data_IF_621969792486
#
_entry.id   IF_621969792486
#
_cell.length_a   1.000
_cell.length_b   1.000
_cell.length_c   1.000
_cell.angle_alpha   90.00
_cell.angle_beta   90.00
_cell.angle_gamma   90.00
#
_symmetry.space_group_name_H-M   'P 1'
#
loop_
_entity.id
_entity.type
_entity.pdbx_description
1 polymer ?
#
# COMPACT_ATOMS: atom_id res chain seq x y z
N UNK A 1 -35.47 -15.90 -56.32
CA UNK A 1 -34.02 -15.54 -57.19
C UNK A 1 -32.96 -15.74 -55.92
N UNK A 2 -32.76 -16.96 -55.38
CA UNK A 2 -30.81 -16.59 -54.59
C UNK A 2 -29.91 -15.39 -55.46
N UNK A 3 -29.28 -15.20 -54.53
CA UNK A 3 -27.70 -15.29 -54.32
C UNK A 3 -27.27 -14.95 -52.75
N UNK A 4 -26.53 -15.75 -52.01
CA UNK A 4 -25.29 -15.55 -50.86
C UNK A 4 -23.95 -15.67 -51.84
N UNK A 5 -23.29 -14.47 -50.60
CA UNK A 5 -22.57 -15.36 -50.46
C UNK A 5 -21.64 -14.62 -49.22
N UNK A 6 -20.78 -15.15 -47.75
CA UNK A 6 -20.32 -15.43 -47.01
C UNK A 6 -19.08 -13.93 -47.79
N UNK A 7 -18.16 -13.35 -46.46
CA UNK A 7 -18.06 -13.93 -45.49
C UNK A 7 -16.52 -12.49 -44.70
N UNK A 8 -16.20 -12.81 -43.40
CA UNK A 8 -15.13 -12.22 -42.68
C UNK A 8 -14.67 -10.89 -42.32
N UNK A 9 -14.56 -10.76 -41.15
CA UNK A 9 -13.67 -9.96 -39.99
C UNK A 9 -13.07 -9.46 -40.56
N UNK A 10 -12.00 -8.00 -40.69
CA UNK A 10 -11.06 -7.64 -40.25
C UNK A 10 -11.34 -6.45 -39.49
N UNK A 11 -11.20 -5.85 -38.17
CA UNK A 11 -10.75 -4.71 -37.58
C UNK A 11 -9.18 -4.25 -38.61
N UNK A 12 -9.34 -2.93 -39.40
CA UNK A 12 -7.88 -2.09 -39.34
C UNK A 12 -8.15 -1.21 -38.17
N UNK A 13 -6.76 -0.89 -37.26
CA UNK A 13 -6.64 0.03 -36.79
C UNK A 13 -5.74 1.15 -37.16
N UNK A 14 -6.59 1.97 -37.32
CA UNK A 14 -5.44 3.14 -38.34
C UNK A 14 -5.09 3.68 -37.27
N UNK A 15 -3.39 4.05 -37.70
CA UNK A 15 -2.09 4.60 -36.83
C UNK A 15 -1.67 5.35 -38.08
N UNK A 16 -1.97 6.70 -37.65
CA UNK A 16 -0.94 7.34 -39.00
C UNK A 16 0.50 7.65 -38.72
N UNK A 17 1.07 7.33 -39.60
CA UNK A 17 2.63 7.54 -39.96
C UNK A 17 3.06 9.12 -39.85
N UNK A 18 3.98 9.09 -39.48
CA UNK A 18 4.79 10.54 -38.92
C UNK A 18 6.01 10.12 -39.97
N UNK A 19 6.43 10.53 -40.76
CA UNK A 19 7.23 10.52 -42.09
C UNK A 19 8.71 10.52 -41.09
N UNK A 20 9.51 9.55 -41.24
CA UNK A 20 11.13 9.68 -40.71
C UNK A 20 12.09 10.39 -41.97
N UNK A 21 12.47 11.52 -42.20
CA UNK A 21 13.40 11.59 -42.35
C UNK A 21 14.05 12.82 -42.09
N UNK A 22 14.41 12.96 -40.93
CA UNK A 22 16.21 14.00 -40.19
C UNK A 22 16.66 13.30 -39.08
N UNK A 23 17.28 11.98 -38.66
CA UNK A 23 18.06 12.19 -37.35
C UNK A 23 19.33 11.08 -37.97
N UNK A 24 20.44 11.46 -37.28
CA UNK A 24 22.22 11.56 -37.52
C UNK A 24 21.72 9.50 -37.05
N UNK A 25 23.20 8.62 -37.46
CA UNK A 25 23.46 7.62 -37.41
C UNK A 25 24.00 6.89 -36.08
N UNK A 26 23.66 8.15 -35.14
CA UNK A 26 23.99 7.43 -33.82
C UNK A 26 22.83 7.13 -32.87
N UNK A 27 21.41 7.30 -33.23
CA UNK A 27 20.34 7.21 -32.34
C UNK A 27 19.58 6.16 -32.72
N UNK A 28 19.68 4.89 -32.72
CA UNK A 28 19.06 3.72 -33.01
C UNK A 28 18.03 3.91 -31.75
N UNK A 29 17.14 4.35 -32.49
CA UNK A 29 15.39 3.51 -31.70
C UNK A 29 15.53 2.21 -31.23
N UNK A 30 15.93 1.73 -29.54
CA UNK A 30 15.54 0.59 -29.68
C UNK A 30 13.98 0.48 -29.13
N UNK A 31 13.33 -0.15 -30.68
CA UNK A 31 11.74 -0.70 -30.48
C UNK A 31 12.28 -1.44 -29.60
N UNK A 32 11.24 -1.21 -28.32
CA UNK A 32 10.93 -1.69 -27.60
C UNK A 32 10.54 -2.91 -27.60
N UNK A 33 11.15 -4.33 -27.88
CA UNK A 33 10.34 -5.57 -27.74
C UNK A 33 9.38 -5.72 -26.68
N UNK A 34 8.38 -5.99 -27.07
CA UNK A 34 7.09 -6.51 -25.74
C UNK A 34 8.04 -7.56 -24.66
N UNK A 35 8.45 -7.54 -23.73
CA UNK A 35 8.98 -8.32 -23.07
C UNK A 35 8.38 -9.26 -23.46
N UNK A 36 9.52 -10.18 -23.44
CA UNK A 36 8.90 -11.94 -23.53
C UNK A 36 8.48 -12.27 -21.94
N UNK A 37 7.14 -12.89 -21.85
CA UNK A 37 6.85 -13.39 -20.97
C UNK A 37 7.36 -13.60 -19.40
N UNK A 38 8.66 -13.05 -18.89
CA UNK A 38 9.50 -13.03 -17.73
C UNK A 38 8.19 -13.22 -16.86
N UNK A 39 8.23 -14.18 -15.87
CA UNK A 39 7.05 -14.73 -15.33
C UNK A 39 7.41 -13.46 -13.81
N UNK A 40 6.90 -12.62 -14.23
CA UNK A 40 6.55 -11.53 -13.48
C UNK A 40 5.88 -12.36 -11.59
N UNK A 41 7.71 -11.81 -10.72
CA UNK A 41 7.13 -12.62 -9.45
C UNK A 41 5.50 -11.62 -9.17
N UNK A 42 5.18 -12.27 -8.71
CA UNK A 42 4.10 -11.99 -7.72
C UNK A 42 4.17 -10.97 -6.51
N UNK A 43 3.38 -10.20 -6.66
CA UNK A 43 3.63 -9.36 -5.75
C UNK A 43 3.02 -10.08 -4.08
N UNK A 44 3.71 -9.15 -3.46
CA UNK A 44 3.55 -9.81 -1.61
C UNK A 44 2.70 -8.41 -1.06
N UNK A 45 1.34 -8.67 -0.64
CA UNK A 45 0.22 -7.58 -0.15
C UNK A 45 0.17 -7.87 1.52
N UNK A 46 0.50 -7.35 2.17
CA UNK A 46 -0.31 -6.62 3.72
C UNK A 46 -1.07 -5.64 4.37
N UNK A 47 -2.18 -5.72 4.10
CA UNK A 47 -2.90 -4.61 4.78
C UNK A 47 -2.87 -4.43 6.39
N UNK A 48 -2.62 -3.09 6.95
CA UNK A 48 -2.76 -2.61 8.38
C UNK A 48 -4.39 -1.91 8.04
N UNK A 49 -5.02 -1.98 9.19
CA UNK A 49 -6.29 -1.00 9.25
C UNK A 49 -6.60 -0.51 10.38
N UNK A 50 -6.35 0.08 10.83
CA UNK A 50 -6.77 1.12 11.98
C UNK A 50 -8.24 0.99 11.94
N UNK A 51 -8.99 0.71 13.16
CA UNK A 51 -10.46 0.93 13.50
C UNK A 51 -10.54 1.39 15.02
N UNK A 52 -12.02 1.87 14.88
CA UNK A 52 -12.20 2.41 16.35
C UNK A 52 -13.46 1.05 16.78
N UNK A 53 -13.31 0.17 17.55
CA UNK A 53 -14.10 -0.43 17.87
C UNK A 53 -15.24 0.17 19.22
N UNK A 54 -16.68 0.15 19.18
CA UNK A 54 -17.40 0.39 20.78
C UNK A 54 -17.77 -1.06 20.92
N UNK A 55 -17.14 -1.58 22.14
CA UNK A 55 -18.37 -2.90 22.35
C UNK A 55 -19.21 -2.62 22.54
N UNK A 56 -20.45 -3.88 22.44
CA UNK A 56 -21.68 -4.06 22.74
C UNK A 56 -21.56 -3.60 24.37
N UNK A 57 -21.12 -4.36 25.08
CA UNK A 57 -20.90 -4.24 26.49
C UNK A 57 -20.09 -3.47 26.90
N UNK A 58 -19.60 -2.36 27.84
CA UNK A 58 -18.91 -2.00 28.22
C UNK A 58 -17.39 -2.40 28.24
N UNK A 59 -16.35 -2.46 28.08
CA UNK A 59 -14.94 -2.89 28.25
C UNK A 59 -14.24 -1.74 29.49
N UNK A 60 -13.33 -2.06 30.63
CA UNK A 60 -12.67 -0.80 31.21
C UNK A 60 -11.37 -0.95 30.88
N UNK A 61 -10.62 -1.63 29.92
CA UNK A 61 -9.60 -1.70 29.60
C UNK A 61 -9.41 -2.12 27.68
N UNK A 62 -8.28 -1.83 27.42
CA UNK A 62 -7.97 -2.34 25.96
C UNK A 62 -7.82 -3.75 25.49
N UNK A 63 -6.97 -4.02 26.82
CA UNK A 63 -7.04 -6.01 26.38
C UNK A 63 -8.60 -6.36 26.66
N UNK A 64 -9.63 -6.05 27.49
CA UNK A 64 -10.51 -6.87 27.36
C UNK A 64 -11.12 -6.72 25.92
N UNK A 65 -11.00 -5.92 24.89
CA UNK A 65 -11.18 -5.57 24.02
C UNK A 65 -10.50 -6.45 22.59
N UNK A 66 -9.54 -6.67 22.87
CA UNK A 66 -8.78 -7.51 21.97
C UNK A 66 -9.07 -8.97 22.13
N UNK A 67 -9.06 -9.31 23.51
CA UNK A 67 -9.38 -10.31 24.42
C UNK A 67 -10.36 -10.66 23.55
N UNK A 68 -11.69 -10.15 23.66
CA UNK A 68 -12.89 -10.57 23.27
C UNK A 68 -12.53 -10.34 21.66
N UNK A 69 -11.91 -9.58 21.22
CA UNK A 69 -12.08 -9.68 19.44
C UNK A 69 -11.10 -11.33 19.42
N UNK A 70 -10.06 -11.63 20.04
CA UNK A 70 -9.14 -12.57 19.28
C UNK A 70 -10.22 -13.71 19.63
N UNK A 71 -11.07 -13.69 20.66
CA UNK A 71 -11.93 -15.37 20.78
C UNK A 71 -13.71 -15.29 19.89
N UNK A 72 -13.82 -14.01 19.69
CA UNK A 72 -14.60 -14.53 18.28
C UNK A 72 -13.84 -14.53 17.08
N UNK A 73 -12.51 -14.32 16.92
CA UNK A 73 -11.88 -14.24 15.49
C UNK A 73 -11.53 -16.04 15.48
N UNK A 74 -11.36 -16.48 16.69
CA UNK A 74 -11.25 -17.83 17.16
C UNK A 74 -11.80 -18.76 16.76
N UNK A 75 -13.65 -18.37 17.32
CA UNK A 75 -14.47 -19.23 16.87
C UNK A 75 -14.83 -19.36 15.40
N UNK A 76 -14.68 -18.12 14.51
CA UNK A 76 -14.76 -17.75 13.42
C UNK A 76 -13.62 -18.39 12.36
N UNK A 77 -12.90 -20.09 13.27
CA UNK A 77 -11.74 -20.17 12.57
C UNK A 77 -10.59 -19.42 12.03
N UNK A 78 -10.47 -17.78 12.20
CA UNK A 78 -9.45 -17.00 11.98
C UNK A 78 -8.81 -17.04 12.97
N UNK A 79 -7.44 -17.42 12.31
CA UNK A 79 -6.31 -17.27 12.92
C UNK A 79 -5.51 -15.76 13.09
N UNK A 80 -5.43 -15.80 14.50
CA UNK A 80 -5.57 -14.70 14.95
C UNK A 80 -4.19 -14.41 16.31
N UNK A 81 -3.59 -13.35 16.48
CA UNK A 81 -2.97 -13.36 17.36
C UNK A 81 -2.87 -11.79 18.03
N UNK A 82 -2.97 -11.56 19.31
CA UNK A 82 -2.87 -10.09 20.11
C UNK A 82 -1.08 -9.83 20.11
N UNK A 83 -0.77 -9.02 19.57
CA UNK A 83 0.90 -8.48 19.66
C UNK A 83 1.07 -7.34 20.45
N UNK A 84 2.08 -7.69 21.11
CA UNK A 84 2.42 -6.28 21.88
C UNK A 84 3.77 -6.03 21.57
N UNK A 85 4.28 -4.95 21.89
CA UNK A 85 4.81 -3.47 21.00
C UNK A 85 6.56 -4.02 20.96
N UNK A 86 6.39 -4.76 22.26
CA UNK A 86 7.59 -5.04 23.00
C UNK A 86 7.82 -6.79 22.26
N UNK A 87 7.47 -7.39 21.71
CA UNK A 87 7.20 -8.96 21.50
C UNK A 87 8.19 -8.68 19.82
N UNK A 88 9.39 -9.38 19.50
CA UNK A 88 9.82 -9.79 18.50
C UNK A 88 8.84 -9.99 17.22
N UNK A 89 8.85 -9.26 15.65
CA UNK A 89 7.64 -9.42 14.79
C UNK A 89 7.30 -10.90 14.33
N UNK A 90 5.72 -11.17 15.12
CA UNK A 90 5.82 -12.59 14.58
C UNK A 90 5.92 -12.70 13.01
N UNK A 91 6.05 -14.44 12.71
CA UNK A 91 5.41 -14.62 10.85
C UNK A 91 3.95 -13.81 10.64
N UNK A 92 4.03 -12.83 9.66
CA UNK A 92 2.96 -12.34 9.27
C UNK A 92 1.49 -13.70 8.32
N UNK A 93 1.87 -14.66 8.93
CA UNK A 93 0.71 -15.84 8.24
C UNK A 93 -0.68 -16.46 9.09
N UNK A 94 -0.92 -15.13 9.97
CA UNK A 94 -2.24 -14.89 11.33
C UNK A 94 -1.88 -13.55 11.20
N UNK A 95 -3.37 -13.06 11.17
CA UNK A 95 -3.86 -11.08 11.93
C UNK A 95 -3.42 -11.52 13.13
N UNK A 96 -3.24 -10.10 13.16
CA UNK A 96 -2.41 -9.62 14.16
C UNK A 96 -3.11 -8.02 15.05
N UNK A 97 -3.44 -8.15 16.26
CA UNK A 97 -4.25 -7.04 16.64
C UNK A 97 -3.08 -6.25 17.77
N UNK A 98 -2.96 -5.12 17.25
CA UNK A 98 -1.64 -4.29 17.78
C UNK A 98 -2.57 -3.06 18.24
N UNK A 99 -1.83 -2.02 18.90
CA UNK A 99 -2.68 -0.68 19.18
C UNK A 99 -1.38 -0.18 18.51
N UNK A 100 -1.82 1.02 17.64
CA UNK A 100 -0.98 2.73 16.88
C UNK A 100 -1.40 3.78 17.49
N UNK A 101 -0.38 4.08 17.39
CA UNK A 101 -0.35 5.49 18.56
C UNK A 101 -1.29 6.87 17.64
N UNK A 102 -1.01 6.50 16.14
CA UNK A 102 -1.91 7.84 15.37
C UNK A 102 -3.46 7.47 15.46
N UNK A 103 -3.91 6.44 15.93
CA UNK A 103 -5.89 6.56 16.36
C UNK A 103 -5.99 7.72 17.55
N UNK A 104 -5.45 7.33 18.16
CA UNK A 104 -5.68 8.33 19.37
C UNK A 104 -6.76 7.54 20.53
N UNK A 105 -7.56 6.74 20.18
CA UNK A 105 -8.84 6.21 21.37
C UNK A 105 -8.28 5.09 22.34
N UNK A 106 -8.39 5.51 23.26
CA UNK A 106 -8.52 4.90 24.62
C UNK A 106 -9.24 4.82 25.89
N UNK A 107 -10.06 4.32 25.58
CA UNK A 107 -11.51 4.31 25.93
C UNK A 107 -12.07 5.20 26.34
N UNK A 108 -12.45 7.01 25.66
CA UNK A 108 -13.09 7.68 26.11
C UNK A 108 -14.41 7.49 25.43
N UNK A 109 -15.42 7.92 25.78
CA UNK A 109 -16.68 6.96 25.67
C UNK A 109 -16.72 5.59 25.29
N UNK A 110 -16.50 4.82 25.85
CA UNK A 110 -16.33 3.03 25.34
C UNK A 110 -15.55 2.86 23.76
N UNK A 111 -15.07 3.95 23.83
CA UNK A 111 -14.56 3.48 22.23
C UNK A 111 -12.74 3.08 22.31
N UNK A 112 -11.71 2.71 21.43
CA UNK A 112 -11.13 1.61 21.27
C UNK A 112 -10.50 1.24 20.10
N UNK A 113 -9.16 2.41 19.79
CA UNK A 113 -8.91 2.08 18.50
C UNK A 113 -7.77 0.67 18.62
N UNK A 114 -7.76 0.47 17.75
CA UNK A 114 -7.16 -1.10 17.57
C UNK A 114 -6.82 -0.82 15.85
N UNK A 115 -5.41 -1.39 15.41
CA UNK A 115 -4.97 -1.55 14.62
C UNK A 115 -5.06 -3.08 14.17
N UNK A 116 -5.33 -3.53 12.90
CA UNK A 116 -5.83 -5.13 12.46
C UNK A 116 -4.33 -5.19 11.46
N UNK A 117 -3.43 -5.99 11.81
CA UNK A 117 -2.73 -6.13 9.98
C UNK A 117 -2.87 -8.04 9.95
N UNK A 118 -3.16 -7.43 8.42
CA UNK A 118 -3.13 -8.97 7.98
C UNK A 118 -1.94 -9.77 7.88
N UNK A 119 -2.65 -10.93 7.90
CA UNK A 119 -1.27 -12.26 7.08
C UNK A 119 -0.69 -11.71 5.36
N UNK A 120 0.09 -12.32 5.00
CA UNK A 120 1.02 -11.47 3.82
C UNK A 120 0.48 -12.41 2.85
N UNK A 121 0.19 -11.61 1.47
CA UNK A 121 -0.76 -12.94 0.69
C UNK A 121 -0.09 -12.43 -0.42
N UNK A 122 0.17 -13.33 -1.30
CA UNK A 122 0.17 -13.03 -3.16
C UNK A 122 -1.51 -12.86 -3.85
N UNK A 123 -1.33 -11.84 -4.41
CA UNK A 123 -2.87 -11.75 -5.43
C UNK A 123 -3.26 -12.53 -6.18
N UNK A 124 -2.03 -12.98 -7.35
CA UNK A 124 -1.97 -14.08 -8.17
C UNK A 124 -2.56 -15.35 -7.65
N UNK A 125 -2.69 -15.87 -6.54
CA UNK A 125 -2.55 -17.29 -6.26
C UNK A 125 -4.53 -17.43 -5.92
N UNK A 126 -5.35 -16.29 -5.10
CA UNK A 126 -6.38 -16.61 -4.78
C UNK A 126 -7.22 -14.76 -4.66
N UNK A 127 -7.68 -13.81 -5.60
CA UNK A 127 -8.58 -13.04 -4.80
C UNK A 127 -9.67 -13.19 -4.11
N UNK A 128 -10.22 -14.42 -3.98
CA UNK A 128 -11.38 -15.01 -2.84
C UNK A 128 -10.86 -15.31 -1.53
N UNK A 129 -9.75 -15.97 -1.87
CA UNK A 129 -9.28 -16.21 -0.51
C UNK A 129 -9.08 -15.04 0.31
N UNK A 130 -8.57 -13.81 0.14
CA UNK A 130 -8.18 -12.53 0.61
C UNK A 130 -9.48 -11.69 0.70
N UNK A 131 -10.92 -11.43 -0.09
CA UNK A 131 -11.95 -11.24 0.27
C UNK A 131 -12.34 -11.69 1.04
N UNK A 132 -12.56 -12.96 0.91
CA UNK A 132 -13.03 -14.17 2.15
C UNK A 132 -12.72 -13.93 3.55
N UNK A 133 -11.84 -13.66 3.73
CA UNK A 133 -10.80 -13.22 4.56
C UNK A 133 -11.39 -12.21 5.73
N UNK A 134 -10.89 -10.92 5.02
CA UNK A 134 -11.24 -9.96 5.14
C UNK A 134 -13.10 -9.51 5.35
N UNK A 135 -13.93 -10.54 4.96
CA UNK A 135 -15.69 -10.62 5.35
C UNK A 135 -15.80 -11.37 6.30
N UNK A 136 -14.66 -12.61 6.89
CA UNK A 136 -14.95 -13.34 8.04
C UNK A 136 -14.38 -12.38 8.84
N UNK A 137 -13.55 -11.46 9.22
CA UNK A 137 -12.77 -11.17 10.18
C UNK A 137 -14.13 -9.69 10.39
N UNK A 138 -14.52 -9.33 9.52
CA UNK A 138 -15.50 -7.89 9.68
C UNK A 138 -16.80 -8.18 10.18
N UNK A 139 -17.18 -9.62 9.54
CA UNK A 139 -18.37 -9.96 10.10
C UNK A 139 -18.22 -10.14 12.27
N UNK A 140 -17.28 -11.12 12.34
CA UNK A 140 -16.62 -11.37 13.56
C UNK A 140 -16.26 -9.81 14.52
N UNK A 141 -16.50 -8.96 13.54
CA UNK A 141 -16.18 -7.28 14.55
C UNK A 141 -17.52 -6.93 14.56
N UNK A 142 -18.32 -6.74 13.43
CA UNK A 142 -19.85 -5.97 13.52
C UNK A 142 -21.04 -6.89 14.57
N UNK A 143 -20.39 -8.40 14.27
CA UNK A 143 -21.31 -9.45 15.72
C UNK A 143 -21.34 -8.55 16.60
N UNK A 144 -19.88 -8.20 17.48
CA UNK A 144 -19.10 -8.22 19.04
C UNK A 144 -19.25 -6.67 19.01
N UNK A 145 -18.88 -6.03 18.02
CA UNK A 145 -18.91 -4.53 18.49
C UNK A 145 -19.42 -3.39 17.41
N UNK A 146 -19.69 -2.34 17.50
CA UNK A 146 -20.06 -1.01 16.76
C UNK A 146 -18.91 -0.75 15.99
N UNK A 147 -18.60 -0.21 14.97
CA UNK A 147 -17.02 0.45 14.63
C UNK A 147 -18.28 2.30 14.36
N UNK A 148 -16.87 3.00 15.16
CA UNK A 148 -16.84 4.49 14.78
C UNK A 148 -15.90 4.71 13.85
N UNK A 149 -16.69 5.34 12.72
CA UNK A 149 -15.50 6.31 11.82
C UNK A 149 -14.90 7.47 12.14
N UNK A 150 -13.02 7.25 12.52
CA UNK A 150 -12.55 8.22 13.07
C UNK A 150 -12.00 8.38 11.94
N UNK A 151 -11.51 10.23 11.38
CA UNK A 151 -10.95 10.92 10.71
C UNK A 151 -8.57 10.09 10.90
N UNK A 152 -8.94 9.83 11.79
CA UNK A 152 -7.70 9.55 12.43
C UNK A 152 -6.91 8.33 11.97
N UNK A 153 -8.19 6.95 11.55
CA UNK A 153 -8.21 6.00 11.09
C UNK A 153 -7.51 5.99 9.53
N UNK A 154 -6.44 5.01 9.16
CA UNK A 154 -5.87 5.03 8.11
C UNK A 154 -6.19 3.25 7.81
N UNK A 155 -6.01 2.85 6.27
CA UNK A 155 -6.00 2.11 6.04
C UNK A 155 -4.19 1.61 5.23
N UNK A 156 -3.42 1.09 5.74
CA UNK A 156 -1.70 1.35 4.96
C UNK A 156 -1.60 -0.43 3.63
N UNK A 157 -1.01 -0.26 3.06
CA UNK A 157 -1.23 -1.10 2.36
C UNK A 157 0.43 -1.31 1.89
N UNK A 158 0.68 -2.67 2.61
CA UNK A 158 2.44 -2.60 2.37
C UNK A 158 2.73 -3.43 0.79
N UNK A 159 3.90 -3.41 0.18
CA UNK A 159 3.96 -3.36 -1.14
C UNK A 159 5.51 -4.27 -0.78
N UNK A 160 5.68 -6.02 -1.24
CA UNK A 160 6.79 -6.34 -1.22
C UNK A 160 6.92 -7.17 -2.72
N UNK A 161 8.12 -8.15 -2.89
CA UNK A 161 8.43 -8.76 -3.57
C UNK A 161 8.94 -9.93 -3.23
N UNK A 162 8.80 -11.66 -3.17
CA UNK A 162 9.02 -12.45 -2.57
C UNK A 162 10.70 -12.84 -2.65
N UNK A 163 11.65 -12.16 -3.33
CA UNK A 163 13.21 -12.45 -3.08
C UNK A 163 13.57 -10.78 -2.33
N UNK A 164 12.36 -10.09 -1.72
CA UNK A 164 13.10 -9.15 -0.99
C UNK A 164 12.76 -7.39 -2.50
N UNK A 165 13.41 -6.57 -2.16
CA UNK A 165 13.86 -5.72 -3.18
C UNK A 165 15.36 -5.98 -3.94
N UNK A 166 15.30 -6.83 -4.42
CA UNK A 166 17.08 -7.62 -4.94
C UNK A 166 17.34 -6.54 -5.86
N UNK A 167 16.69 -6.29 -6.54
CA UNK A 167 16.80 -5.57 -8.10
C UNK A 167 17.46 -4.15 -7.17
N UNK A 168 17.32 -3.55 -6.37
CA UNK A 168 17.51 -2.24 -5.63
C UNK A 168 16.78 -1.55 -6.82
N UNK A 169 17.67 -0.22 -7.05
CA UNK A 169 17.60 0.72 -7.50
C UNK A 169 16.81 0.63 -9.00
N UNK A 170 17.10 -0.56 -9.14
CA UNK A 170 16.33 -0.83 -10.21
C UNK A 170 14.65 -0.98 -10.39
N UNK A 171 14.27 -1.57 -9.98
CA UNK A 171 13.31 -1.43 -9.64
C UNK A 171 12.34 -0.49 -8.90
N UNK A 172 13.27 0.14 -7.85
CA UNK A 172 12.38 0.97 -7.03
C UNK A 172 12.70 2.49 -7.54
N UNK A 173 13.38 3.07 -8.33
CA UNK A 173 13.78 4.21 -9.36
C UNK A 173 11.96 4.57 -9.86
N UNK A 174 11.42 3.61 -10.70
CA UNK A 174 10.27 3.64 -11.32
C UNK A 174 8.51 3.50 -10.57
N UNK A 175 8.76 3.03 -8.93
CA UNK A 175 7.73 2.90 -8.57
C UNK A 175 8.49 4.24 -7.65
N UNK A 176 9.36 5.14 -7.67
CA UNK A 176 9.55 6.19 -6.49
C UNK A 176 8.78 7.24 -7.66
N UNK A 177 8.89 7.18 -8.64
CA UNK A 177 8.75 8.31 -10.17
C UNK A 177 7.25 7.89 -10.14
N UNK A 178 6.95 7.08 -10.18
CA UNK A 178 5.60 6.91 -9.86
C UNK A 178 4.65 7.38 -8.93
N UNK A 179 5.21 6.66 -7.83
CA UNK A 179 4.66 7.95 -6.68
C UNK A 179 4.54 9.60 -6.45
N UNK A 180 5.50 9.94 -7.23
CA UNK A 180 5.74 11.32 -6.98
C UNK A 180 4.55 11.96 -8.23
N UNK A 181 4.34 11.04 -9.22
CA UNK A 181 3.80 11.43 -10.82
C UNK A 181 2.15 11.28 -10.63
N UNK A 182 1.90 10.10 -9.68
CA UNK A 182 0.42 9.87 -9.68
C UNK A 182 -0.30 10.72 -8.64
N UNK A 183 0.71 11.48 -7.58
CA UNK A 183 -0.06 11.69 -6.15
C UNK A 183 -1.09 12.66 -6.31
N UNK A 184 -0.95 14.40 -7.02
CA UNK A 184 -1.97 15.09 -7.36
C UNK A 184 -2.99 14.38 -8.41
N UNK A 185 -2.87 14.01 -9.23
CA UNK A 185 -4.34 13.40 -10.06
C UNK A 185 -4.86 12.41 -9.64
N UNK A 186 -4.19 11.44 -8.76
CA UNK A 186 -5.15 9.79 -8.79
C UNK A 186 -5.08 10.15 -7.33
N UNK A 187 -4.50 10.58 -6.14
CA UNK A 187 -4.49 10.44 -4.71
C UNK A 187 -4.92 10.76 -4.44
N UNK A 188 -4.42 12.80 -4.61
CA UNK A 188 -5.35 13.92 -3.93
C UNK A 188 -6.96 14.01 -4.27
N UNK A 189 -7.00 13.34 -5.81
CA UNK A 189 -8.58 13.56 -6.04
C UNK A 189 -9.41 12.64 -5.47
N UNK A 190 -8.83 12.17 -5.23
CA UNK A 190 -9.89 11.01 -4.44
C UNK A 190 -9.97 10.71 -3.35
N UNK A 191 -8.43 10.82 -2.71
CA UNK A 191 -8.40 10.67 -0.70
C UNK A 191 -9.46 11.59 -0.63
N UNK A 192 -10.24 11.35 0.85
CA UNK A 192 -11.20 12.61 1.64
C UNK A 192 -10.01 13.59 2.35
N UNK A 193 -10.54 14.77 2.18
CA UNK A 193 -9.40 16.14 2.35
C UNK A 193 -9.05 16.17 3.88
N UNK A 194 -9.83 14.87 5.07
CA UNK A 194 -8.95 14.66 6.21
C UNK A 194 -7.99 14.03 5.87
N UNK A 195 -7.69 13.08 4.75
CA UNK A 195 -6.42 12.31 4.80
C UNK A 195 -5.54 13.03 3.93
N UNK A 196 -6.07 13.73 2.76
CA UNK A 196 -5.00 14.48 2.22
C UNK A 196 -4.12 15.69 3.23
N UNK A 197 -4.56 16.37 4.00
CA UNK A 197 -3.67 17.20 5.00
C UNK A 197 -3.57 16.60 6.64
N UNK A 198 -3.50 14.95 6.46
CA UNK A 198 -2.71 13.92 7.71
C UNK A 198 -1.28 14.27 7.94
N UNK A 199 -0.78 14.56 8.93
CA UNK A 199 0.64 14.31 9.42
C UNK A 199 1.13 12.98 9.51
N UNK A 200 0.14 11.91 9.22
CA UNK A 200 0.73 10.29 9.04
C UNK A 200 0.76 9.94 7.60
N UNK A 201 0.33 10.85 6.52
CA UNK A 201 0.58 10.40 5.56
C UNK A 201 0.30 11.80 4.73
N UNK A 202 2.17 12.61 4.82
CA UNK A 202 2.01 13.51 4.15
C UNK A 202 2.12 13.28 2.51
N UNK A 203 2.56 14.69 1.89
CA UNK A 203 2.92 14.34 0.27
C UNK A 203 4.38 14.28 0.34
N UNK A 204 4.94 13.36 -0.87
CA UNK A 204 5.62 12.68 -0.98
C UNK A 204 6.13 13.85 -1.99
N UNK A 205 5.92 14.25 -2.92
CA UNK A 205 6.04 15.36 -3.58
C UNK A 205 5.95 17.01 -3.03
N UNK A 206 5.59 17.05 -2.13
CA UNK A 206 5.65 18.16 -1.22
C UNK A 206 6.44 18.19 -0.05
N UNK A 207 7.60 17.08 0.03
CA UNK A 207 8.57 17.21 0.80
C UNK A 207 9.64 18.35 0.83
N UNK A 208 10.23 18.78 2.13
CA UNK A 208 11.20 19.72 2.11
C UNK A 208 12.44 19.86 1.09
N UNK A 209 12.90 18.47 0.51
CA UNK A 209 13.50 18.58 -0.68
C UNK A 209 13.16 18.66 -2.02
N UNK A 210 11.77 18.23 -2.21
CA UNK A 210 11.18 18.01 -3.68
C UNK A 210 10.01 19.15 -3.98
N UNK A 211 9.70 20.09 -2.87
CA UNK A 211 8.41 20.58 -2.66
C UNK A 211 8.38 22.18 -3.89
N UNK A 212 10.09 22.16 -4.19
CA UNK A 212 10.50 23.42 -4.82
C UNK A 212 10.78 22.99 -6.50
N UNK A 213 10.79 22.00 -6.83
CA UNK A 213 10.79 21.68 -7.47
C UNK A 213 10.18 21.05 -8.89
N UNK A 214 10.60 21.30 -10.21
CA UNK A 214 9.90 20.48 -11.68
C UNK A 214 9.61 18.84 -11.15
N UNK A 215 8.41 18.04 -11.55
CA UNK A 215 8.55 16.77 -11.86
C UNK A 215 9.71 16.42 -12.60
N UNK A 216 10.13 16.90 -13.60
CA UNK A 216 11.31 16.40 -14.84
C UNK A 216 12.28 16.30 -13.81
N UNK A 217 12.90 17.56 -12.43
CA UNK A 217 13.99 17.86 -12.01
C UNK A 217 14.26 16.07 -11.04
N UNK A 218 13.27 16.27 -10.68
CA UNK A 218 12.56 15.42 -9.07
C UNK A 218 13.03 13.81 -9.89
N UNK A 219 12.60 13.92 -11.49
CA UNK A 219 12.76 12.41 -12.12
C UNK A 219 14.62 12.41 -11.96
N UNK A 220 14.93 12.99 -12.26
CA UNK A 220 16.61 13.03 -12.80
C UNK A 220 17.17 13.00 -11.08
N UNK A 221 16.53 13.79 -10.39
CA UNK A 221 17.26 13.49 -8.65
C UNK A 221 17.09 11.92 -8.39
N UNK A 222 16.07 11.30 -8.58
CA UNK A 222 15.90 9.65 -8.35
C UNK A 222 16.60 9.01 -9.11
N UNK A 223 17.16 9.07 -10.39
CA UNK A 223 17.69 8.49 -11.22
C UNK A 223 19.23 8.47 -10.98
N UNK A 224 19.63 9.75 -10.07
CA UNK A 224 20.96 9.98 -9.81
C UNK A 224 21.43 9.24 -8.01
N UNK A 225 19.84 8.87 -7.64
CA UNK A 225 20.57 8.65 -6.56
C UNK A 225 21.28 7.31 -6.11
N UNK A 226 22.39 7.06 -5.41
CA UNK A 226 23.48 6.07 -5.74
C UNK A 226 23.11 4.69 -5.05
N UNK A 227 22.19 4.58 -3.35
CA UNK A 227 21.78 3.90 -2.60
C UNK A 227 20.21 3.76 -3.06
N UNK A 228 19.79 2.65 -2.42
CA UNK A 228 18.57 2.35 -1.90
C UNK A 228 17.84 3.62 -0.73
N UNK A 229 18.71 3.43 0.62
CA UNK A 229 18.71 4.20 1.20
C UNK A 229 18.52 6.03 0.70
N UNK A 230 19.59 6.34 0.20
CA UNK A 230 19.32 7.62 -0.90
C UNK A 230 17.95 7.86 -1.40
N UNK A 231 17.29 6.91 -2.10
CA UNK A 231 16.27 7.09 -3.04
C UNK A 231 15.56 7.82 -1.79
N UNK A 232 15.51 6.74 -0.52
CA UNK A 232 13.96 6.37 0.28
C UNK A 232 14.57 7.97 1.02
N UNK A 233 15.26 8.54 1.65
CA UNK A 233 15.83 9.64 1.82
C UNK A 233 15.54 10.77 0.97
N UNK A 234 15.53 10.73 -0.14
CA UNK A 234 15.28 11.55 -1.35
C UNK A 234 13.55 12.17 -1.33
N UNK A 235 12.89 10.60 -1.11
CA UNK A 235 11.22 10.50 -1.88
C UNK A 235 10.65 10.85 -0.30
N UNK A 236 11.04 10.44 1.15
CA UNK A 236 10.84 10.68 2.17
C UNK A 236 11.64 11.53 3.09
N UNK A 237 12.15 12.58 2.64
CA UNK A 237 12.97 13.47 3.21
C UNK A 237 12.28 14.21 4.47
N UNK A 238 13.12 14.41 5.83
CA UNK A 238 12.51 15.27 7.10
C UNK A 238 12.86 16.22 6.92
N UNK A 239 14.07 17.01 6.18
CA UNK A 239 14.48 18.52 6.48
C UNK A 239 15.80 18.18 7.31
N UNK A 240 15.74 17.42 7.46
CA UNK A 240 17.07 17.17 8.62
C UNK A 240 18.20 15.91 8.24
N UNK A 241 18.15 15.58 7.21
CA UNK A 241 18.87 14.61 6.63
C UNK A 241 18.48 13.31 7.09
N UNK A 242 17.51 12.78 7.00
CA UNK A 242 16.48 11.99 7.14
C UNK A 242 15.69 11.08 6.36
N UNK A 243 14.77 10.27 6.72
CA UNK A 243 13.88 9.76 6.46
C UNK A 243 12.50 9.79 7.80
N UNK A 244 11.41 9.63 7.66
CA UNK A 244 10.08 10.16 8.36
C UNK A 244 9.39 9.06 7.53
N UNK A 245 8.57 8.13 8.64
CA UNK A 245 7.53 7.24 8.07
C UNK A 245 6.37 7.48 7.65
N UNK A 246 5.98 8.82 8.11
CA UNK A 246 4.80 9.66 7.73
C UNK A 246 4.15 10.42 6.70
N UNK A 247 4.87 9.90 5.26
CA UNK A 247 4.53 10.12 3.80
C UNK A 247 3.72 9.20 3.17
N UNK A 248 2.84 9.53 1.67
CA UNK A 248 1.41 8.90 1.84
C UNK A 248 2.47 7.65 1.06
N UNK A 249 3.51 7.59 0.43
CA UNK A 249 4.15 6.23 -0.04
C UNK A 249 5.63 6.64 0.91
N UNK A 250 5.46 5.90 1.54
CA UNK A 250 6.74 5.35 3.15
C UNK A 250 8.12 4.20 2.21
N UNK A 251 9.06 4.57 1.82
CA UNK A 251 9.51 4.14 1.60
C UNK A 251 11.48 3.81 2.93
N UNK A 252 10.82 4.25 4.28
CA UNK A 252 12.12 3.99 5.36
C UNK A 252 12.23 2.34 5.70
N UNK A 253 11.09 1.86 5.67
CA UNK A 253 11.58 -0.14 5.87
C UNK A 253 12.80 0.01 4.84
N UNK A 254 13.03 0.63 3.53
CA UNK A 254 13.91 -0.43 2.50
C UNK A 254 15.65 0.31 3.07
N UNK A 255 15.59 1.34 4.12
CA UNK A 255 16.85 1.64 5.25
C UNK A 255 16.78 1.18 6.15
N UNK A 256 16.35 0.03 6.20
CA UNK A 256 16.63 -1.18 7.39
C UNK A 256 17.47 -2.19 7.26
N UNK A 257 18.44 -2.04 7.04
CA UNK A 257 19.85 -3.30 7.09
C UNK A 257 18.85 -4.69 7.08
N UNK A 258 18.72 -4.59 8.46
CA UNK A 258 18.01 -5.99 8.86
C UNK A 258 16.84 -6.47 8.54
N UNK A 259 15.77 -5.22 8.07
CA UNK A 259 14.81 -5.72 7.24
C UNK A 259 14.97 -6.09 5.95
N UNK A 260 15.37 -5.38 4.81
CA UNK A 260 16.42 -5.76 3.66
C UNK A 260 16.59 -7.46 3.81
N UNK A 261 17.66 -7.52 4.34
CA UNK A 261 18.60 -8.51 4.92
C UNK A 261 17.20 -9.72 4.98
N UNK A 262 16.29 -9.60 5.99
CA UNK A 262 15.69 -10.41 5.74
C UNK A 262 14.45 -10.48 5.09
N UNK A 263 14.32 -9.96 3.69
CA UNK A 263 13.52 -9.21 2.81
C UNK A 263 12.12 -8.95 3.39
N UNK A 264 12.37 -8.01 4.72
CA UNK A 264 10.69 -8.04 5.47
C UNK A 264 10.44 -6.50 4.96
N UNK A 265 11.30 -5.88 4.39
CA UNK A 265 11.41 -4.26 3.74
C UNK A 265 10.11 -4.14 2.98
N UNK A 266 9.81 -3.42 3.20
CA UNK A 266 7.99 -3.00 2.81
C UNK A 266 8.25 -1.65 1.77
N UNK A 267 7.87 -1.13 0.83
CA UNK A 267 6.81 0.02 0.59
C UNK A 267 5.85 -0.10 1.07
N UNK A 268 4.96 1.25 1.85
CA UNK A 268 3.54 1.18 2.34
C UNK A 268 3.06 2.61 1.85
N UNK A 269 1.65 2.25 1.43
CA UNK A 269 1.01 3.31 1.05
C UNK A 269 -0.20 3.21 2.22
N UNK A 270 -0.10 4.61 2.85
CA UNK A 270 -0.47 5.24 3.78
C UNK A 270 -1.50 6.14 3.69
N UNK A 271 -1.71 6.51 3.04
CA UNK A 271 -3.19 7.82 2.26
C UNK A 271 -4.77 7.20 2.65
N UNK A 272 -5.02 6.11 2.50
CA UNK A 272 -6.43 5.47 2.32
C UNK A 272 -6.93 5.87 3.64
N UNK A 273 -8.51 6.34 3.36
CA UNK A 273 -9.32 6.13 5.01
C UNK A 273 -9.20 5.32 5.68
N UNK A 274 -9.67 4.83 6.92
CA UNK A 274 -10.09 3.73 7.51
C UNK A 274 -11.29 3.35 7.16
N UNK A 275 -11.17 1.71 7.16
CA UNK A 275 -12.65 1.24 6.55
C UNK A 275 -13.52 0.79 8.06
N UNK A 276 -14.48 0.12 7.42
CA UNK A 276 -15.50 0.53 8.02
C UNK A 276 -16.37 -1.00 7.85
N UNK A 277 -16.06 -1.65 6.53
CA UNK A 277 -16.33 -2.75 5.93
C UNK A 277 -15.50 -3.35 4.90
N UNK A 278 -15.52 -4.73 4.67
CA UNK A 278 -14.93 -5.84 4.11
C UNK A 278 -14.76 -5.29 2.76
N UNK A 279 -15.71 -4.85 1.79
CA UNK A 279 -16.32 -4.25 0.52
C UNK A 279 -15.09 -3.06 0.24
N UNK A 280 -14.93 -2.16 0.89
CA UNK A 280 -13.49 -0.97 1.65
C UNK A 280 -12.54 -1.12 0.98
N UNK A 281 -12.17 -2.71 1.61
CA UNK A 281 -10.79 -3.12 1.71
C UNK A 281 -10.54 -3.81 0.28
N UNK A 282 -11.72 -4.13 -0.77
CA UNK A 282 -11.73 -5.25 -1.75
C UNK A 282 -11.87 -4.58 -3.09
N UNK A 283 -12.24 -3.14 -2.89
CA UNK A 283 -12.31 -2.42 -4.24
C UNK A 283 -11.24 -1.73 -4.34
#
# INVERSE_FOLDING_TARGET
MEYGYDSEEEEEDSIWPIKSETLRPSQRITVFRKPSRQSLFPFLFGVEVEVVLIPRESCSTWNEVVDRLSSVLTDLNVPNRIHDADEKPAKYDKWLTTKDGSIGWRGQQNRWGVELVSPITTHSTSPRVWGTGFQTVWQGIKDTFGIFEAPTCGTHLHVSVPMGWSQGLMALRPVAKAAIYFEECIIDALMPFERVTNNYCQSNLYNPLLKSLKVELIFIIIDQALSVSELARIVCADGQGSTRRSFRWNFEPLTDHEKVRKRLATIEFRQPPGCTNAEELDS
#
